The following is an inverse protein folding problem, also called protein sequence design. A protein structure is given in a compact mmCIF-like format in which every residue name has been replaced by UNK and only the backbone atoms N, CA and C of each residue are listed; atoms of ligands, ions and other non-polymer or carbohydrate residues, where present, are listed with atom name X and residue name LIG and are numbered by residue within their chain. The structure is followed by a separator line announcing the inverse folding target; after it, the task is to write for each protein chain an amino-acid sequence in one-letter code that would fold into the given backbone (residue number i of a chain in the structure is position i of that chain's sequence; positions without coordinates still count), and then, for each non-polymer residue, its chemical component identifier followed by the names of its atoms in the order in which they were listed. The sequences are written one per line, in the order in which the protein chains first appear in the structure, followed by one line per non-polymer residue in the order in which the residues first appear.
data_IF_042998178921
#
_entry.id   IF_042998178921
#
_cell.length_a   1.000
_cell.length_b   1.000
_cell.length_c   1.000
_cell.angle_alpha   90.00
_cell.angle_beta   90.00
_cell.angle_gamma   90.00
#
_symmetry.space_group_name_H-M   'P 1'
#
loop_
_entity.id
_entity.type
_entity.pdbx_description
1 polymer ?
#
# COMPACT_ATOMS: atom_id res chain seq x y z
N UNK A 1 4.57 -10.41 3.30
CA UNK A 1 4.63 -9.05 4.02
C UNK A 1 4.03 -9.92 5.67
N UNK A 2 4.59 -9.13 6.46
CA UNK A 2 3.64 -9.76 7.87
C UNK A 2 2.22 -8.47 7.66
N UNK A 3 1.54 -9.19 8.45
CA UNK A 3 0.30 -8.64 8.98
C UNK A 3 0.52 -7.26 9.35
N UNK A 4 1.41 -6.70 9.83
CA UNK A 4 2.48 -5.89 11.10
C UNK A 4 2.64 -5.19 10.00
N UNK A 5 3.12 -5.68 8.74
CA UNK A 5 4.15 -4.29 7.72
C UNK A 5 2.81 -3.90 7.33
N UNK A 6 1.59 -4.84 6.57
CA UNK A 6 0.57 -4.30 6.15
C UNK A 6 -0.08 -2.64 6.98
N UNK A 7 -0.29 -3.04 8.17
CA UNK A 7 -1.11 -2.34 9.28
C UNK A 7 -0.16 -1.00 9.02
N UNK A 8 1.12 -0.87 8.84
CA UNK A 8 1.84 0.51 9.14
C UNK A 8 1.80 1.13 7.71
N UNK A 9 1.83 0.42 6.56
CA UNK A 9 1.66 1.04 5.48
C UNK A 9 -0.25 1.48 5.57
N UNK A 10 -0.81 0.98 5.76
CA UNK A 10 -1.61 1.56 5.91
C UNK A 10 -2.46 2.74 7.13
N UNK A 11 -1.77 2.85 8.09
CA UNK A 11 -1.66 3.70 9.08
C UNK A 11 -3.02 3.77 9.76
N UNK A 12 -3.83 2.70 9.77
CA UNK A 12 -5.32 2.58 10.53
C UNK A 12 -6.05 3.08 9.61
N UNK A 13 -5.85 3.09 7.76
CA UNK A 13 -7.06 3.66 6.91
C UNK A 13 -7.67 1.81 6.14
N UNK A 14 -8.35 2.02 5.69
CA UNK A 14 -9.03 0.98 4.45
C UNK A 14 -8.19 1.02 3.36
N UNK A 15 -7.75 -0.17 2.58
CA UNK A 15 -7.13 -0.15 1.18
C UNK A 15 -7.72 0.83 0.43
N UNK A 16 -9.38 0.99 0.72
CA UNK A 16 -10.05 1.61 -0.37
C UNK A 16 -9.96 2.93 -0.41
N UNK A 17 -9.28 3.77 0.91
CA UNK A 17 -8.76 5.17 1.01
C UNK A 17 -7.79 5.70 0.72
N UNK A 18 -6.65 4.64 0.55
CA UNK A 18 -5.77 5.06 -0.14
C UNK A 18 -5.35 4.71 -1.45
N UNK A 19 -6.17 3.44 -2.06
CA UNK A 19 -6.22 3.07 -3.44
C UNK A 19 -7.69 2.83 -3.85
N UNK A 20 -8.35 3.94 -4.23
CA UNK A 20 -9.46 3.99 -4.57
C UNK A 20 -9.61 3.35 -5.53
N UNK A 21 -11.18 2.49 -6.05
CA UNK A 21 -11.43 1.17 -6.97
C UNK A 21 -11.64 2.61 -8.32
N UNK A 22 -11.80 1.85 -8.81
CA UNK A 22 -12.14 2.89 -10.31
C UNK A 22 -13.41 2.41 -10.51
N UNK A 23 -14.28 3.24 -11.10
CA UNK A 23 -15.56 3.08 -11.34
C UNK A 23 -15.44 2.00 -12.85
N UNK A 24 -16.59 0.86 -12.25
CA UNK A 24 -16.82 -0.35 -13.23
C UNK A 24 -15.48 -1.60 -12.67
N UNK A 25 -14.96 -1.09 -11.80
CA UNK A 25 -13.61 -2.06 -12.40
C UNK A 25 -13.84 -3.46 -11.19
N UNK A 26 -13.39 -4.55 -11.77
CA UNK A 26 -13.75 -5.85 -11.78
C UNK A 26 -12.90 -5.92 -10.23
N UNK A 27 -13.84 -6.64 -9.16
CA UNK A 27 -12.85 -7.04 -7.70
C UNK A 27 -11.22 -7.42 -7.83
N UNK A 28 -11.27 -8.73 -9.04
CA UNK A 28 -10.07 -9.09 -9.33
C UNK A 28 -8.98 -8.36 -9.63
N UNK A 29 -9.75 -7.11 -10.54
CA UNK A 29 -8.25 -6.23 -11.65
C UNK A 29 -8.06 -4.71 -10.12
N UNK A 30 -8.82 -4.71 -9.04
CA UNK A 30 -8.60 -3.85 -8.68
C UNK A 30 -7.66 -4.30 -7.22
N UNK A 31 -7.99 -5.60 -6.78
CA UNK A 31 -6.90 -6.60 -5.91
C UNK A 31 -5.69 -6.73 -6.78
N UNK A 32 -5.53 -6.61 -7.74
CA UNK A 32 -4.16 -6.78 -8.64
C UNK A 32 -3.40 -5.52 -8.55
N UNK A 33 -4.14 -4.22 -9.53
CA UNK A 33 -3.38 -2.97 -8.78
C UNK A 33 -2.85 -2.86 -7.67
N UNK A 34 -4.22 -3.07 -6.45
CA UNK A 34 -4.43 -2.26 -5.27
C UNK A 34 -2.33 -3.04 -4.68
N UNK A 35 -2.17 -4.44 -4.33
CA UNK A 35 -1.31 -4.87 -4.41
C UNK A 35 -0.18 -4.34 -4.98
N UNK A 36 -0.37 -4.44 -5.80
CA UNK A 36 0.76 -3.36 -6.80
C UNK A 36 1.06 -2.17 -6.35
N UNK A 37 0.36 -0.86 -6.28
CA UNK A 37 0.24 0.00 -5.62
C UNK A 37 0.60 0.45 -3.81
N UNK A 38 0.37 -0.92 -3.23
CA UNK A 38 0.49 -1.21 -1.88
C UNK A 38 2.32 -1.46 -1.83
N UNK A 39 2.75 -2.44 -2.89
CA UNK A 39 3.79 -2.77 -2.61
C UNK A 39 5.21 -1.64 -2.91
N UNK A 40 4.92 -0.66 -4.18
CA UNK A 40 5.32 0.61 -4.04
C UNK A 40 5.42 1.25 -3.51
N UNK A 41 4.46 1.57 -2.49
CA UNK A 41 4.65 2.06 -0.95
C UNK A 41 5.19 2.12 0.46
N UNK A 42 5.13 0.96 -0.24
CA UNK A 42 6.34 -0.08 1.13
C UNK A 42 7.76 0.45 0.98
N UNK A 43 8.02 -0.43 -0.60
CA UNK A 43 9.10 -0.24 -1.02
C UNK A 43 9.72 1.43 -0.42
N UNK A 44 9.03 2.70 -1.26
CA UNK A 44 9.45 3.66 -1.09
C UNK A 44 9.48 4.31 0.67
N UNK A 45 9.08 3.28 1.51
CA UNK A 45 9.19 3.68 2.73
C UNK A 45 10.53 3.33 3.31
N UNK A 46 11.38 2.33 3.33
CA UNK A 46 12.00 2.03 3.22
C UNK A 46 13.13 2.55 2.86
N UNK A 47 13.21 3.46 1.74
CA UNK A 47 14.00 4.10 0.78
C UNK A 47 14.22 5.68 1.91
N UNK A 48 13.26 6.31 2.36
CA UNK A 48 13.13 7.40 2.99
C UNK A 48 13.26 7.02 4.52
N UNK A 49 13.50 6.16 4.83
CA UNK A 49 14.19 5.27 6.62
C UNK A 49 15.40 5.32 6.23
N UNK A 50 15.89 4.77 5.09
CA UNK A 50 17.63 4.52 5.23
C UNK A 50 18.21 5.97 4.42
N UNK A 51 17.81 7.09 4.49
CA UNK A 51 17.97 8.41 4.14
C UNK A 51 17.99 9.67 5.51
N UNK A 52 17.63 9.03 6.80
CA UNK A 52 18.20 9.43 7.71
C UNK A 52 19.29 8.74 8.71
N UNK A 53 19.99 9.84 8.60
CA UNK A 53 21.23 9.62 9.57
C UNK A 53 20.21 9.21 11.00
N UNK A 54 20.89 8.49 12.07
CA UNK A 54 20.58 8.21 13.27
C UNK A 54 21.43 9.00 14.56
#
# INVERSE_FOLDING_TARGET
MARTELMTILDGRAVTDLVPPHAGEATRDYAIRATGELMVLYLSRDADDAGRPV
#
